data_IF_643317405177
#
_entry.id   IF_643317405177
#
_cell.length_a   1.000
_cell.length_b   1.000
_cell.length_c   1.000
_cell.angle_alpha   90.00
_cell.angle_beta   90.00
_cell.angle_gamma   90.00
#
_symmetry.space_group_name_H-M   'P 1'
#
loop_
_entity.id
_entity.type
_entity.pdbx_description
1 polymer ?
#
# COMPACT_ATOMS: atom_id res chain seq x y z
N UNK A 1 -2.47 -9.17 14.09
CA UNK A 1 -1.53 -9.40 13.66
C UNK A 1 -0.79 -8.72 14.80
N UNK A 2 0.42 -8.71 15.40
CA UNK A 2 0.97 -8.35 16.80
C UNK A 2 0.95 -7.16 16.02
N UNK A 3 1.58 -5.46 17.23
CA UNK A 3 2.10 -4.30 16.46
C UNK A 3 3.37 -4.31 16.25
N UNK A 4 4.02 -5.14 16.81
CA UNK A 4 5.53 -5.28 16.63
C UNK A 4 6.17 -6.23 15.21
N UNK A 5 5.21 -6.74 14.64
CA UNK A 5 4.91 -7.48 13.44
C UNK A 5 5.02 -6.19 12.21
N UNK A 6 3.56 -5.59 12.48
CA UNK A 6 3.21 -4.23 11.71
C UNK A 6 4.45 -3.33 11.82
N UNK A 7 5.16 -3.01 13.01
CA UNK A 7 6.15 -2.21 12.88
C UNK A 7 7.92 -2.48 12.19
N UNK A 8 7.69 -3.99 12.26
CA UNK A 8 8.60 -4.26 11.46
C UNK A 8 8.58 -4.44 9.56
N UNK A 9 7.34 -4.19 8.86
CA UNK A 9 6.94 -4.10 8.18
C UNK A 9 7.24 -2.35 7.87
N UNK A 10 6.73 -1.50 8.77
CA UNK A 10 6.91 -0.12 8.41
C UNK A 10 8.26 0.14 9.10
N UNK A 11 9.19 -0.23 9.46
CA UNK A 11 10.65 0.60 9.67
C UNK A 11 11.59 0.17 8.86
N UNK A 12 10.83 -0.30 7.82
CA UNK A 12 12.18 -0.25 6.36
C UNK A 12 11.31 1.19 5.68
N UNK A 13 12.21 2.00 5.40
CA UNK A 13 11.69 3.18 4.49
C UNK A 13 11.16 3.44 3.17
N UNK A 14 11.61 2.13 2.34
CA UNK A 14 11.22 2.06 0.78
C UNK A 14 9.16 1.55 1.46
N UNK A 15 8.88 0.55 1.93
CA UNK A 15 7.74 0.09 2.66
C UNK A 15 7.17 1.12 3.10
N UNK A 16 7.54 2.13 3.94
CA UNK A 16 6.51 3.12 4.41
C UNK A 16 6.49 4.54 3.63
N UNK A 17 7.56 4.16 2.95
CA UNK A 17 7.10 5.61 1.59
C UNK A 17 6.21 5.19 0.40
N UNK A 18 6.34 3.89 -0.08
CA UNK A 18 4.82 3.08 -0.52
C UNK A 18 3.76 3.61 0.09
N UNK A 19 3.76 2.98 1.47
CA UNK A 19 2.50 3.43 1.79
C UNK A 19 1.74 5.18 1.70
N UNK A 20 2.74 5.69 2.12
CA UNK A 20 2.52 7.34 2.06
C UNK A 20 2.31 7.69 0.70
N UNK A 21 3.05 7.20 -0.60
CA UNK A 21 2.07 7.08 -1.77
C UNK A 21 0.89 6.47 -2.32
N UNK A 22 0.76 5.49 -1.20
CA UNK A 22 -1.01 4.76 -1.32
C UNK A 22 -2.01 5.67 -0.94
N UNK A 23 -1.63 6.31 0.21
CA UNK A 23 -2.29 7.04 1.03
C UNK A 23 -3.23 8.59 -0.06
N UNK A 24 -2.25 8.97 -0.48
CA UNK A 24 -2.78 10.32 -1.56
C UNK A 24 -1.91 9.59 -3.21
N UNK A 25 -2.44 8.78 -4.21
CA UNK A 25 -1.95 8.41 -4.93
C UNK A 25 -1.87 9.59 -6.47
N UNK A 26 -3.01 10.42 -6.24
CA UNK A 26 -2.95 11.64 -7.19
C UNK A 26 -1.72 12.27 -7.24
N UNK A 27 -1.46 12.90 -6.06
CA UNK A 27 0.07 13.31 -5.87
C UNK A 27 1.17 12.78 -6.35
N UNK A 28 1.02 11.31 -5.98
CA UNK A 28 2.14 10.54 -6.00
C UNK A 28 2.50 9.81 -7.57
N UNK A 29 1.24 9.71 -8.33
CA UNK A 29 1.07 8.82 -9.46
C UNK A 29 0.87 10.25 -11.06
N UNK A 30 0.00 10.96 -10.28
CA UNK A 30 -0.87 11.93 -11.34
C UNK A 30 -2.31 10.89 -11.32
N UNK A 31 -3.07 11.87 -11.74
CA UNK A 31 -4.91 11.66 -11.97
C UNK A 31 -4.91 10.62 -13.00
N UNK A 32 -3.71 10.72 -14.12
CA UNK A 32 -3.90 9.44 -15.29
C UNK A 32 -3.67 8.00 -14.36
N UNK A 33 -2.97 7.73 -13.58
CA UNK A 33 -2.45 6.83 -12.85
C UNK A 33 -3.60 5.74 -12.18
N UNK A 34 -5.01 6.84 -11.80
CA UNK A 34 -5.61 6.54 -11.42
C UNK A 34 -6.99 5.74 -12.05
N UNK A 35 -6.60 6.15 -13.33
CA UNK A 35 -7.67 5.73 -14.06
C UNK A 35 -7.90 4.35 -14.55
N UNK A 36 -8.97 3.57 -13.60
CA UNK A 36 -9.14 2.25 -13.47
C UNK A 36 -11.02 2.40 -13.64
N UNK A 37 -11.20 3.52 -14.26
CA UNK A 37 -12.42 3.88 -14.49
C UNK A 37 -13.82 3.11 -14.78
N UNK A 38 -13.37 1.59 -15.17
CA UNK A 38 -13.70 0.09 -15.23
C UNK A 38 -14.22 -0.58 -13.99
N UNK A 39 -13.61 -0.32 -13.14
CA UNK A 39 -13.51 -1.59 -12.12
C UNK A 39 -13.36 -1.32 -10.75
N UNK A 40 -13.89 -0.31 -10.36
CA UNK A 40 -14.61 -0.01 -8.60
C UNK A 40 -13.38 -0.13 -7.61
N UNK A 41 -12.54 0.20 -7.99
CA UNK A 41 -11.20 0.31 -7.61
C UNK A 41 -10.54 1.74 -7.40
N UNK A 42 -11.01 2.52 -7.25
CA UNK A 42 -10.55 3.98 -7.23
C UNK A 42 -9.41 3.88 -6.58
N UNK A 43 -8.11 4.82 -6.93
CA UNK A 43 -7.16 5.42 -6.40
C UNK A 43 -6.23 4.12 -6.00
N UNK A 44 -6.48 2.87 -6.86
CA UNK A 44 -5.59 1.89 -7.32
C UNK A 44 -4.25 2.09 -8.15
N UNK A 45 -3.13 1.62 -7.56
CA UNK A 45 -1.80 1.71 -8.73
C UNK A 45 -1.43 0.74 -9.07
N UNK A 46 -0.87 0.68 -10.07
CA UNK A 46 -0.24 -0.78 -10.37
C UNK A 46 1.02 -1.05 -9.87
N UNK A 47 0.93 -2.63 -9.82
CA UNK A 47 2.52 -2.90 -9.16
C UNK A 47 3.97 -2.44 -10.36
N UNK A 48 3.37 -2.52 -10.85
CA UNK A 48 5.15 -1.84 -12.32
C UNK A 48 4.65 -0.03 -12.08
N UNK A 49 3.71 0.57 -12.34
CA UNK A 49 3.79 2.20 -11.52
C UNK A 49 4.64 2.45 -10.46
N UNK A 50 4.32 1.88 -9.41
CA UNK A 50 4.74 1.35 -7.85
C UNK A 50 6.43 1.05 -8.14
N UNK A 51 7.21 0.04 -9.03
CA UNK A 51 8.53 -0.41 -9.13
C UNK A 51 9.25 1.04 -10.22
N UNK A 52 8.24 1.31 -10.96
CA UNK A 52 9.32 2.48 -11.82
C UNK A 52 9.42 3.94 -11.13
N UNK A 53 8.18 4.31 -10.08
CA UNK A 53 8.63 5.26 -9.50
C UNK A 53 9.68 5.53 -8.19
N UNK A 54 9.78 3.65 -7.44
CA UNK A 54 10.50 3.33 -6.72
C UNK A 54 11.95 3.46 -7.31
N UNK A 55 11.95 3.22 -8.56
CA UNK A 55 13.86 2.68 -9.11
C UNK A 55 13.82 1.07 -8.63
N UNK A 56 13.50 0.48 -8.12
CA UNK A 56 13.90 -1.02 -7.68
C UNK A 56 12.68 -1.67 -8.63
N UNK A 57 13.29 -2.80 -8.29
CA UNK A 57 12.94 -4.03 -9.13
C UNK A 57 11.71 -4.57 -8.79
N UNK A 58 10.65 -5.20 -9.99
CA UNK A 58 8.98 -5.01 -9.56
C UNK A 58 9.32 -6.50 -8.71
N UNK A 59 9.75 -7.56 -8.59
CA UNK A 59 10.07 -8.54 -7.52
C UNK A 59 10.17 -8.06 -5.99
N UNK A 60 11.01 -7.24 -5.47
CA UNK A 60 11.29 -6.55 -4.83
C UNK A 60 9.83 -5.34 -4.32
N UNK A 61 9.54 -4.93 -5.25
CA UNK A 61 7.85 -4.17 -4.90
C UNK A 61 7.12 -5.07 -4.66
N UNK A 62 6.96 -5.91 -5.49
CA UNK A 62 5.62 -6.81 -5.28
C UNK A 62 5.81 -7.77 -3.57
N UNK A 63 7.23 -7.95 -3.50
CA UNK A 63 7.32 -8.40 -1.99
C UNK A 63 7.11 -7.60 -0.52
N UNK A 64 7.17 -6.43 -0.59
CA UNK A 64 7.05 -4.98 -0.62
C UNK A 64 5.26 -4.92 -0.06
N UNK A 65 4.57 -4.88 -0.99
CA UNK A 65 2.89 -4.88 -1.41
C UNK A 65 2.60 -6.14 -0.75
N UNK A 66 3.30 -6.98 -0.41
CA UNK A 66 2.75 -8.42 -0.04
C UNK A 66 2.81 -8.38 1.51
N UNK A 67 4.11 -7.76 1.97
CA UNK A 67 4.30 -7.36 3.17
C UNK A 67 2.76 -6.18 3.87
N UNK A 68 3.12 -5.65 3.17
CA UNK A 68 2.06 -4.08 3.52
C UNK A 68 1.22 -4.55 3.36
N UNK A 69 0.56 -5.77 2.54
CA UNK A 69 -0.89 -6.04 2.79
C UNK A 69 -1.31 -7.25 3.70
N UNK A 70 -0.04 -7.92 3.88
CA UNK A 70 -0.22 -9.13 5.16
C UNK A 70 -0.15 -8.11 5.97
N UNK A 71 0.07 -7.22 6.51
CA UNK A 71 -0.18 -6.50 7.24
C UNK A 71 -1.31 -5.72 7.72
N UNK A 72 -2.45 -5.38 6.60
CA UNK A 72 -3.80 -4.88 6.52
C UNK A 72 -3.52 -3.59 6.48
N UNK A 73 -2.57 -2.93 5.62
CA UNK A 73 -2.05 -1.50 5.63
C UNK A 73 -2.79 -1.00 4.01
N UNK A 74 -3.05 -2.06 3.49
CA UNK A 74 -3.74 -1.99 2.05
C UNK A 74 -3.96 -2.96 1.86
N UNK A 75 -4.89 -2.73 0.44
CA UNK A 75 -5.74 -3.84 -0.06
C UNK A 75 -5.19 -4.01 -1.72
N UNK A 76 -5.50 -5.15 -2.60
CA UNK A 76 -5.01 -5.98 -3.48
C UNK A 76 -6.31 -6.29 -4.64
N UNK A 77 -6.39 -5.47 -5.46
CA UNK A 77 -7.16 -6.44 -6.54
C UNK A 77 -6.66 -6.36 -7.91
N UNK A 78 -6.67 -7.72 -8.58
CA UNK A 78 -6.60 -8.36 -9.89
C UNK A 78 -7.50 -8.01 -11.06
N UNK A 79 -7.02 -6.63 -12.02
CA UNK A 79 -8.12 -6.66 -12.83
C UNK A 79 -6.98 -6.86 -14.32
N UNK A 80 -7.88 -7.82 -15.00
CA UNK A 80 -7.59 -8.57 -16.18
C UNK A 80 -6.15 -8.96 -15.32
N UNK A 81 -4.53 -8.91 -16.45
CA UNK A 81 -3.47 -9.05 -16.21
C UNK A 81 -2.86 -8.21 -15.08
N UNK A 82 -3.13 -7.39 -14.62
CA UNK A 82 -2.34 -6.58 -13.62
C UNK A 82 -3.51 -6.72 -12.16
N UNK A 83 -2.60 -6.15 -11.17
CA UNK A 83 -2.55 -6.59 -9.87
C UNK A 83 -2.12 -4.66 -9.19
N UNK A 84 -3.47 -4.27 -8.72
CA UNK A 84 -3.39 -2.93 -8.43
C UNK A 84 -3.47 -3.04 -6.76
N UNK A 85 -2.94 -1.80 -5.96
CA UNK A 85 -3.12 -1.90 -4.51
C UNK A 85 -3.17 -0.50 -4.47
N UNK A 86 -3.84 -0.37 -3.17
CA UNK A 86 -4.70 0.98 -2.24
C UNK A 86 -4.91 1.27 -1.30
N UNK A 87 -4.57 2.27 -1.15
CA UNK A 87 -4.45 2.43 0.95
C UNK A 87 -5.69 1.66 1.46
N UNK A 88 -5.50 1.06 2.72
CA UNK A 88 -7.07 0.80 3.49
C UNK A 88 -6.78 1.68 4.70
N UNK A 89 -7.57 2.47 4.45
CA UNK A 89 -7.49 3.50 5.67
C UNK A 89 -8.43 3.43 7.19
N UNK A 90 -9.05 1.81 6.66
CA UNK A 90 -9.58 1.10 7.87
C UNK A 90 -8.59 0.62 8.46
N UNK A 91 -7.76 -0.67 8.49
CA UNK A 91 -6.67 -1.32 8.81
C UNK A 91 -5.75 -0.63 9.10
N UNK A 92 -5.73 0.63 9.15
CA UNK A 92 -4.50 2.24 9.55
C UNK A 92 -5.23 2.03 10.35
N UNK A 93 -6.41 3.01 10.65
CA UNK A 93 -7.31 3.28 11.76
C UNK A 93 -6.97 2.08 13.33
N UNK A 94 -7.33 0.46 12.87
CA UNK A 94 -7.47 -0.63 13.67
C UNK A 94 -5.83 -0.42 13.81
N UNK A 95 -5.01 -0.31 13.42
CA UNK A 95 -3.46 -0.18 13.94
C UNK A 95 -3.46 0.72 14.87
N UNK A 96 -3.28 2.22 14.49
CA UNK A 96 -3.58 3.41 15.46
C UNK A 96 -4.50 2.53 16.41
N UNK A 97 -5.54 2.38 16.90
CA UNK A 97 -5.97 1.78 17.87
C UNK A 97 -5.43 1.15 18.43
N UNK A 98 -5.18 0.07 18.01
CA UNK A 98 -4.28 -1.21 18.78
C UNK A 98 -3.32 -0.62 19.63
N UNK A 99 -2.28 0.25 18.74
CA UNK A 99 -1.01 0.72 19.77
C UNK A 99 -1.44 1.56 20.74
N UNK A 100 -2.45 2.51 20.93
CA UNK A 100 -3.54 3.69 21.49
C UNK A 100 -3.94 2.58 22.65
N UNK A 101 -4.43 1.56 22.53
CA UNK A 101 -4.67 0.74 23.78
C UNK A 101 -3.46 0.08 24.76
N UNK A 102 -2.49 -0.62 23.48
CA UNK A 102 -1.50 -1.15 24.20
C UNK A 102 -0.54 -0.25 25.44
N UNK A 103 -0.39 1.02 24.73
CA UNK A 103 0.41 1.71 25.51
C UNK A 103 -0.28 2.92 26.47
N UNK A 104 -1.46 2.84 26.30
CA UNK A 104 -2.13 3.98 27.54
C UNK A 104 -2.61 3.29 28.90
#
# INVERSE_FOLDING_TARGET
MKSTEIFKVLGNDSRYQILLWLKDPATHFGTDALRCAETGFDGGICVGMIADKSGLAQSVISSYLASLQNAGLIESKRLGKWTYYRYRAQGVRDFIHQITHELN
#
